data_IF_142079891398
#
_entry.id   IF_142079891398
#
_cell.length_a   1.000
_cell.length_b   1.000
_cell.length_c   1.000
_cell.angle_alpha   90.00
_cell.angle_beta   90.00
_cell.angle_gamma   90.00
#
_symmetry.space_group_name_H-M   'P 1'
#
loop_
_entity.id
_entity.type
_entity.pdbx_description
1 polymer ?
#
# COMPACT_ATOMS: atom_id res chain seq x y z
N UNK A 1 -10.93 1.89 16.88
CA UNK A 1 -10.64 1.41 15.31
C UNK A 1 -10.45 3.14 14.82
N UNK A 2 -9.64 3.31 13.69
CA UNK A 2 -9.33 4.70 13.50
C UNK A 2 -10.42 5.26 12.55
N UNK A 3 -11.11 6.67 12.38
CA UNK A 3 -11.89 6.61 11.43
C UNK A 3 -10.90 6.62 10.12
N UNK A 4 -11.21 6.69 9.30
CA UNK A 4 -11.28 7.17 7.34
C UNK A 4 -10.38 8.21 7.49
N UNK A 5 -11.01 9.45 8.09
CA UNK A 5 -9.53 10.43 8.17
C UNK A 5 -8.40 10.13 9.04
N UNK A 6 -8.37 9.76 10.10
CA UNK A 6 -7.30 9.68 10.87
C UNK A 6 -6.23 8.78 9.88
N UNK A 7 -7.11 7.72 9.41
CA UNK A 7 -6.26 6.40 8.59
C UNK A 7 -5.28 7.50 7.22
N UNK A 8 -6.38 8.12 7.05
CA UNK A 8 -5.64 9.08 5.74
C UNK A 8 -5.16 10.00 6.22
N UNK A 9 -5.29 10.55 7.33
CA UNK A 9 -4.01 11.92 7.81
C UNK A 9 -2.98 10.72 7.90
N UNK A 10 -2.54 9.58 8.76
CA UNK A 10 -1.61 8.57 8.70
C UNK A 10 -0.90 8.69 7.31
N UNK A 11 -1.32 8.09 6.49
CA UNK A 11 -0.97 7.59 5.52
C UNK A 11 0.22 8.77 4.66
N UNK A 12 -1.17 9.89 4.61
CA UNK A 12 -0.65 11.27 3.61
C UNK A 12 0.73 12.18 4.59
N UNK A 13 0.89 11.87 6.03
CA UNK A 13 2.01 12.08 6.58
C UNK A 13 3.42 11.32 6.55
N UNK A 14 2.85 10.10 4.97
CA UNK A 14 4.35 9.58 4.77
C UNK A 14 4.48 9.83 3.72
N UNK A 15 6.61 10.11 3.65
CA UNK A 15 7.05 10.87 2.50
C UNK A 15 7.01 9.64 1.08
N UNK A 16 7.32 8.39 1.49
CA UNK A 16 7.56 7.57 0.11
C UNK A 16 6.54 7.14 -0.44
N UNK A 17 5.49 7.67 -1.72
CA UNK A 17 4.04 7.11 -1.94
C UNK A 17 4.56 6.57 -3.45
N UNK A 18 4.15 4.92 -3.72
CA UNK A 18 3.75 5.24 -4.82
C UNK A 18 2.36 4.76 -5.35
N UNK A 19 2.06 5.32 -6.57
CA UNK A 19 0.69 5.09 -7.20
C UNK A 19 0.92 3.96 -8.05
N UNK A 20 0.47 3.27 -8.16
CA UNK A 20 -0.25 1.76 -8.86
C UNK A 20 -1.13 2.17 -10.31
N UNK A 21 -0.79 2.10 -11.51
CA UNK A 21 -1.87 2.71 -12.46
C UNK A 21 -2.04 3.80 -12.93
N UNK A 22 -0.83 4.45 -12.32
CA UNK A 22 -1.04 5.70 -13.60
C UNK A 22 -0.63 5.70 -15.13
N UNK A 23 -1.26 6.47 -15.77
CA UNK A 23 -1.20 5.71 -16.96
C UNK A 23 -0.46 6.74 -17.92
N UNK A 24 -0.20 6.24 -19.21
CA UNK A 24 -0.09 7.39 -20.53
C UNK A 24 -0.70 8.06 -20.80
N UNK A 25 -2.15 8.36 -20.07
CA UNK A 25 -3.36 8.76 -20.69
C UNK A 25 -3.59 9.89 -19.37
N UNK A 26 -3.25 11.20 -19.57
CA UNK A 26 -3.03 11.98 -18.16
C UNK A 26 -4.33 12.49 -17.63
N UNK A 27 -5.46 11.91 -18.17
CA UNK A 27 -6.99 12.11 -17.99
C UNK A 27 -7.28 11.22 -17.10
N UNK A 28 -6.47 10.30 -16.51
CA UNK A 28 -7.21 8.90 -15.49
C UNK A 28 -7.13 9.38 -14.25
N UNK A 29 -7.55 9.15 -13.01
CA UNK A 29 -7.84 9.37 -11.80
C UNK A 29 -6.22 9.02 -11.32
N UNK A 30 -5.40 8.11 -11.49
CA UNK A 30 -4.20 7.36 -10.91
C UNK A 30 -3.35 8.81 -11.38
N UNK A 31 -3.22 9.36 -12.11
CA UNK A 31 -2.45 10.26 -12.66
C UNK A 31 -2.56 12.16 -12.31
N UNK A 32 -4.02 12.39 -11.56
CA UNK A 32 -4.39 13.28 -10.71
C UNK A 32 -3.90 13.23 -9.55
N UNK A 33 -3.88 11.83 -8.78
CA UNK A 33 -3.79 11.56 -7.57
C UNK A 33 -1.65 11.39 -7.87
N UNK A 34 -1.25 10.86 -8.34
CA UNK A 34 -0.13 10.90 -7.97
C UNK A 34 0.74 12.31 -8.72
N UNK A 35 -0.07 13.31 -9.80
CA UNK A 35 0.40 14.65 -9.62
C UNK A 35 0.20 15.55 -8.47
N UNK A 36 -1.40 15.51 -7.79
CA UNK A 36 -0.91 16.20 -6.57
C UNK A 36 -0.62 16.01 -5.47
N UNK A 37 0.02 14.21 -5.04
CA UNK A 37 0.64 13.49 -4.18
C UNK A 37 2.13 14.55 -4.16
N UNK A 38 2.72 14.23 -5.57
CA UNK A 38 4.28 15.32 -5.60
C UNK A 38 4.15 16.80 -5.42
N UNK A 39 2.96 17.65 -5.98
CA UNK A 39 2.45 18.80 -5.69
C UNK A 39 2.58 18.95 -4.29
N UNK A 40 2.07 18.02 -3.30
CA UNK A 40 1.75 18.46 -2.00
C UNK A 40 3.51 17.88 -1.48
N UNK A 41 4.50 17.72 -1.64
CA UNK A 41 5.89 17.25 -1.13
C UNK A 41 6.18 16.01 -1.04
N UNK A 42 5.55 14.95 -1.53
CA UNK A 42 5.33 13.75 -1.21
C UNK A 42 6.53 13.07 -2.48
N UNK A 43 7.67 12.88 -2.08
CA UNK A 43 9.06 11.55 -3.19
C UNK A 43 7.77 10.42 -3.82
N UNK A 44 7.20 10.68 -4.66
CA UNK A 44 6.46 9.76 -5.98
C UNK A 44 7.14 8.83 -6.74
N UNK A 45 6.07 7.36 -7.13
CA UNK A 45 6.57 6.53 -7.98
C UNK A 45 5.66 6.22 -8.74
N UNK A 46 5.98 6.28 -9.52
CA UNK A 46 4.70 5.49 -10.82
C UNK A 46 4.84 3.89 -11.13
N UNK A 47 4.14 3.69 -10.80
CA UNK A 47 3.47 2.16 -11.27
C UNK A 47 2.96 1.53 -12.01
N UNK A 48 3.67 1.50 -13.52
CA UNK A 48 2.54 0.71 -14.65
C UNK A 48 3.95 -0.47 -15.27
N UNK A 49 3.16 -1.61 -15.44
CA UNK A 49 4.24 -2.70 -16.14
C UNK A 49 4.23 -2.36 -17.55
N UNK A 50 3.23 -1.24 -18.31
CA UNK A 50 2.82 -1.38 -19.21
C UNK A 50 3.48 -0.14 -20.07
N UNK A 51 4.48 0.57 -18.95
CA UNK A 51 5.14 2.00 -19.41
C UNK A 51 6.71 1.99 -19.23
N UNK A 52 7.11 2.43 -19.82
CA UNK A 52 8.77 2.50 -18.35
C UNK A 52 9.03 4.33 -18.61
N UNK A 53 7.51 5.58 -18.95
CA UNK A 53 7.65 6.86 -18.43
C UNK A 53 6.37 6.96 -18.25
N UNK A 54 5.68 7.88 -16.92
CA UNK A 54 4.31 8.63 -17.33
C UNK A 54 4.74 9.63 -16.73
N UNK A 55 3.92 11.02 -16.72
CA UNK A 55 3.96 12.12 -16.32
C UNK A 55 5.01 12.83 -16.33
N UNK A 56 6.23 12.17 -17.12
CA UNK A 56 7.54 12.65 -17.04
C UNK A 56 8.22 12.39 -16.06
N UNK A 57 8.17 11.02 -15.60
CA UNK A 57 9.11 10.75 -14.28
C UNK A 57 9.63 8.93 -15.10
N UNK A 58 10.21 8.43 -14.48
CA UNK A 58 10.24 6.91 -14.83
C UNK A 58 8.66 6.43 -14.04
N UNK A 59 8.56 5.21 -15.05
CA UNK A 59 7.66 4.22 -14.37
C UNK A 59 7.93 2.49 -14.04
N UNK A 60 7.55 2.21 -13.00
CA UNK A 60 8.28 0.63 -12.47
C UNK A 60 7.49 -0.22 -12.86
N UNK A 61 8.00 -1.15 -13.55
CA UNK A 61 6.89 -2.33 -13.45
C UNK A 61 5.78 -3.43 -12.08
N UNK A 62 6.59 -2.75 -11.00
CA UNK A 62 6.41 -3.49 -10.30
C UNK A 62 6.62 -2.68 -8.91
N UNK A 63 5.75 -2.94 -7.75
CA UNK A 63 6.19 -1.77 -6.47
C UNK A 63 7.62 -2.91 -5.89
N UNK A 64 7.85 -3.55 -6.34
CA UNK A 64 9.46 -4.20 -5.89
C UNK A 64 10.76 -3.44 -6.35
N UNK A 65 10.18 -3.12 -7.91
CA UNK A 65 11.34 -2.44 -8.65
C UNK A 65 11.69 -0.94 -8.40
N UNK A 66 10.76 -0.44 -7.28
CA UNK A 66 11.35 0.99 -6.81
C UNK A 66 12.54 0.83 -5.96
N UNK A 67 13.42 2.15 -6.50
CA UNK A 67 14.30 1.91 -5.77
C UNK A 67 14.32 2.64 -3.94
N UNK A 68 14.57 1.78 -2.89
CA UNK A 68 14.92 2.05 -1.99
C UNK A 68 13.35 2.00 -1.09
N UNK A 69 12.33 1.26 -1.50
CA UNK A 69 10.82 1.20 -1.23
C UNK A 69 10.19 2.14 -1.11
N UNK A 70 9.23 1.72 -0.60
CA UNK A 70 7.96 2.93 -0.10
C UNK A 70 7.32 2.29 1.06
N UNK A 71 6.94 3.29 1.32
CA UNK A 71 6.37 3.92 3.17
C UNK A 71 4.49 3.32 2.97
N UNK A 72 4.24 3.56 1.63
CA UNK A 72 2.69 2.99 1.02
C UNK A 72 2.10 3.37 -0.31
N UNK A 73 1.52 2.42 -0.58
CA UNK A 73 0.99 2.42 -2.77
C UNK A 73 -0.39 3.25 -2.04
N UNK A 74 -0.40 3.57 -3.55
CA UNK A 74 -2.54 3.95 -3.66
C UNK A 74 -2.32 3.18 -5.02
N UNK A 75 -3.26 2.24 -4.96
CA UNK A 75 -3.57 1.38 -5.79
C UNK A 75 -4.68 2.01 -6.82
N UNK A 76 -4.80 2.44 -7.72
CA UNK A 76 -5.82 2.69 -8.64
C UNK A 76 -5.81 1.91 -10.07
N UNK A 77 -5.85 0.93 -10.12
CA UNK A 77 -6.05 -0.98 -11.18
C UNK A 77 -7.09 -0.96 -11.06
N UNK A 78 -7.62 -1.65 -12.16
CA UNK A 78 -9.15 -2.70 -11.60
C UNK A 78 -8.69 -3.33 -10.62
N UNK A 79 -10.42 -3.58 -10.20
CA UNK A 79 -10.21 -4.67 -8.78
C UNK A 79 -9.40 -5.97 -9.01
N UNK A 80 -9.48 -6.59 -9.85
CA UNK A 80 -8.87 -7.82 -10.46
C UNK A 80 -6.97 -7.31 -10.43
N UNK A 81 -6.88 -6.59 -11.22
CA UNK A 81 -5.54 -6.23 -11.09
C UNK A 81 -5.17 -5.83 -9.24
N UNK A 82 -5.84 -5.43 -8.87
CA UNK A 82 -5.76 -4.82 -7.71
C UNK A 82 -4.36 -5.82 -6.72
N UNK A 83 -5.26 -7.16 -6.36
CA UNK A 83 -4.70 -8.18 -6.15
C UNK A 83 -3.55 -8.71 -5.80
N UNK A 84 -3.02 -8.68 -7.38
CA UNK A 84 -1.47 -9.00 -7.95
C UNK A 84 -0.64 -7.84 -7.53
N UNK A 85 -0.97 -6.09 -7.71
CA UNK A 85 -0.59 -4.97 -7.41
C UNK A 85 -0.09 -5.18 -5.05
N UNK A 86 -1.22 -5.70 -4.24
CA UNK A 86 -1.44 -6.19 -3.14
C UNK A 86 0.19 -7.34 -3.10
N UNK A 87 -0.02 -8.47 -3.58
CA UNK A 87 0.75 -9.30 -3.63
C UNK A 87 2.58 -8.85 -3.80
N UNK A 88 2.35 -8.05 -4.91
CA UNK A 88 3.66 -7.13 -4.86
C UNK A 88 4.10 -6.45 -3.65
N UNK A 89 3.15 -5.35 -3.20
CA UNK A 89 3.32 -5.18 -1.75
C UNK A 89 3.90 -5.70 -0.69
N UNK A 90 3.15 -6.71 -0.36
CA UNK A 90 3.40 -7.86 0.47
C UNK A 90 5.03 -8.24 0.11
N UNK A 91 5.37 -8.87 -1.04
CA UNK A 91 6.55 -9.17 -1.38
C UNK A 91 8.15 -8.09 -0.98
N UNK A 92 7.55 -6.72 -1.08
CA UNK A 92 8.25 -5.53 -1.27
C UNK A 92 8.24 -5.27 0.72
N UNK A 93 7.36 -5.49 1.26
CA UNK A 93 7.51 -5.20 2.46
C UNK A 93 6.52 -3.73 2.79
N UNK A 94 6.02 -3.42 1.68
CA UNK A 94 4.91 -2.28 2.37
C UNK A 94 3.87 -2.54 3.09
N UNK A 95 4.12 -1.50 4.45
CA UNK A 95 3.10 -1.35 5.31
C UNK A 95 1.77 -1.31 4.77
N UNK A 96 1.31 -0.02 4.03
CA UNK A 96 0.18 0.22 3.67
C UNK A 96 -0.13 0.60 2.59
N UNK A 97 -1.73 0.22 2.38
CA UNK A 97 -1.93 0.18 1.19
C UNK A 97 -3.59 1.10 1.06
N UNK A 98 -3.34 1.80 0.13
CA UNK A 98 -4.98 2.68 0.01
C UNK A 98 -5.59 1.96 -1.10
N UNK A 99 -6.82 1.50 -1.30
CA UNK A 99 -7.69 0.91 -2.56
C UNK A 99 -8.76 2.28 -3.04
N UNK A 100 -8.10 3.02 -4.05
CA UNK A 100 -8.64 3.95 -4.88
C UNK A 100 -10.16 3.65 -5.12
N UNK A 101 -11.41 4.47 -4.40
CA UNK A 101 -12.41 4.36 -5.12
C UNK A 101 -13.17 5.82 -4.92
N UNK A 102 -13.06 6.29 -6.61
CA UNK A 102 -13.90 7.56 -6.33
C UNK A 102 -15.81 7.11 -6.70
N UNK A 103 -16.01 7.74 -8.28
CA UNK A 103 -17.46 7.59 -8.23
C UNK A 103 -17.43 6.21 -9.09
N UNK A 104 -16.38 5.37 -9.97
CA UNK A 104 -16.46 4.26 -10.32
C UNK A 104 -16.10 3.08 -9.31
N UNK A 105 -16.14 2.22 -9.91
CA UNK A 105 -15.36 0.66 -9.61
C UNK A 105 -14.10 0.83 -8.52
N UNK A 106 -13.68 1.81 -8.81
CA UNK A 106 -12.07 1.98 -8.37
C UNK A 106 -10.78 0.09 -8.54
N UNK A 107 -10.62 0.63 -7.32
CA UNK A 107 -9.55 -0.59 -6.95
C UNK A 107 -9.92 -1.48 -5.92
N UNK A 108 -11.40 -0.71 -5.38
CA UNK A 108 -12.00 -1.99 -4.05
C UNK A 108 -13.01 -3.24 -4.37
N UNK A 109 -12.24 -4.00 -4.10
CA UNK A 109 -12.73 -5.17 -3.84
C UNK A 109 -13.09 -6.11 -2.61
N UNK A 110 -13.38 -6.94 -2.00
CA UNK A 110 -13.61 -7.98 -1.12
C UNK A 110 -12.48 -8.33 -0.64
N UNK A 111 -11.83 -8.74 -1.99
CA UNK A 111 -10.62 -9.91 -2.64
C UNK A 111 -9.88 -9.26 -2.13
N UNK A 112 -9.56 -7.88 -2.32
CA UNK A 112 -8.06 -7.34 -2.37
C UNK A 112 -7.93 -6.80 -1.04
N UNK A 113 -9.29 -6.39 -0.51
CA UNK A 113 -9.24 -5.84 1.19
C UNK A 113 -8.57 -7.31 1.98
N UNK A 114 -9.38 -8.14 1.64
CA UNK A 114 -8.60 -9.80 2.30
C UNK A 114 -7.30 -10.01 2.49
N UNK A 115 -6.53 -10.11 0.94
CA UNK A 115 -5.27 -10.13 0.52
C UNK A 115 -4.87 -8.90 1.53
N UNK A 116 -5.12 -7.98 1.71
CA UNK A 116 -3.88 -6.79 2.89
C UNK A 116 -3.79 -7.63 3.91
N UNK A 117 -5.08 -7.97 4.79
CA UNK A 117 -5.10 -8.73 5.94
C UNK A 117 -4.73 -10.23 6.19
N UNK A 118 -4.96 -11.10 4.88
CA UNK A 118 -3.94 -11.92 5.07
C UNK A 118 -2.19 -11.82 4.95
N UNK A 119 -1.74 -10.42 4.41
CA UNK A 119 -0.48 -9.70 4.26
C UNK A 119 -0.25 -9.19 5.79
N UNK A 120 -0.99 -8.68 6.36
CA UNK A 120 -1.15 -7.93 7.37
C UNK A 120 -0.64 -6.52 7.09
N UNK A 121 -0.75 -6.06 5.79
CA UNK A 121 -0.67 -4.57 5.62
C UNK A 121 -1.82 -3.65 5.68
N UNK A 122 -1.93 -3.12 6.43
CA UNK A 122 -2.70 -1.93 6.91
C UNK A 122 -3.37 -1.03 5.60
N UNK A 123 -5.00 -1.44 5.35
CA UNK A 123 -5.62 -1.15 3.80
C UNK A 123 -6.41 -0.15 4.02
N UNK A 124 -6.09 1.17 3.72
CA UNK A 124 -7.37 2.16 3.87
C UNK A 124 -8.70 1.85 2.27
N UNK A 125 -10.07 0.71 2.88
CA UNK A 125 -10.44 0.73 1.77
C UNK A 125 -11.57 1.61 1.37
N UNK A 126 -11.20 2.46 0.30
CA UNK A 126 -12.05 3.16 -0.93
C UNK A 126 -11.70 4.53 -0.53
N UNK A 127 -12.40 5.87 -0.89
CA UNK A 127 -12.33 6.96 -1.00
C UNK A 127 -10.96 7.34 -1.99
N UNK A 128 -10.96 8.70 -2.28
CA UNK A 128 -9.61 9.21 -3.01
C UNK A 128 -8.44 10.29 -1.94
N UNK A 129 -7.26 10.03 -1.89
CA UNK A 129 -6.29 10.79 -1.33
C UNK A 129 -6.29 12.06 -1.54
N UNK A 130 -7.15 12.76 -2.49
CA UNK A 130 -7.54 13.90 -3.00
C UNK A 130 -8.55 14.66 -2.20
N UNK A 131 -9.58 14.04 -1.43
CA UNK A 131 -10.34 14.23 -0.18
C UNK A 131 -9.57 14.75 0.94
N UNK A 132 -8.56 14.41 1.65
CA UNK A 132 -7.97 14.79 2.71
C UNK A 132 -6.45 15.19 2.40
N UNK A 133 -6.36 15.90 3.63
CA UNK A 133 -4.74 16.74 3.99
C UNK A 133 -4.65 17.94 3.13
N UNK A 134 -3.59 18.92 2.66
CA UNK A 134 -3.04 19.85 2.37
C UNK A 134 -3.66 19.59 0.64
N UNK A 135 -3.68 18.43 0.27
CA UNK A 135 -3.87 18.44 -1.24
C UNK A 135 -5.73 18.55 -1.63
N UNK A 136 -6.40 18.81 -0.04
CA UNK A 136 -7.81 18.73 -1.00
C UNK A 136 -8.50 19.75 -1.38
N UNK A 137 -8.71 19.78 -2.52
CA UNK A 137 -9.68 21.02 -2.84
C UNK A 137 -11.15 21.22 -2.71
N UNK A 138 -12.35 22.35 -2.77
CA UNK A 138 -13.23 22.40 -2.11
C UNK A 138 -14.16 21.21 -2.55
N UNK A 139 -14.44 21.06 -4.28
CA UNK A 139 -14.67 19.97 -4.52
C UNK A 139 -14.94 18.35 -4.16
N UNK A 140 -13.16 18.60 -4.05
CA UNK A 140 -13.48 17.28 -3.51
C UNK A 140 -13.97 16.72 -2.06
N UNK A 141 -13.41 17.78 -1.13
CA UNK A 141 -14.41 17.35 0.34
C UNK A 141 -15.96 17.29 0.19
N UNK A 142 -17.01 18.09 -0.33
CA UNK A 142 -18.20 18.09 -1.04
C UNK A 142 -18.46 16.66 -0.95
N UNK A 143 -17.68 16.18 -2.11
CA UNK A 143 -17.74 14.98 -2.79
C UNK A 143 -17.82 13.63 -1.78
N UNK A 144 -16.88 14.05 -0.71
CA UNK A 144 -16.54 13.16 0.46
C UNK A 144 -17.50 12.92 1.44
N UNK A 145 -18.08 14.24 1.60
CA UNK A 145 -18.82 14.28 2.48
C UNK A 145 -20.53 13.27 2.03
N UNK A 146 -20.72 13.59 0.51
CA UNK A 146 -21.92 13.44 -0.17
C UNK A 146 -21.53 11.58 -0.60
N UNK A 147 -20.13 11.03 -0.79
CA UNK A 147 -19.73 9.67 -0.66
C UNK A 147 -19.98 9.11 0.85
N UNK A 148 -19.82 9.86 1.92
CA UNK A 148 -20.03 9.21 3.44
C UNK A 148 -21.31 9.30 3.80
N UNK A 149 -22.16 10.36 2.95
CA UNK A 149 -23.87 10.12 3.64
C UNK A 149 -24.00 8.85 2.56
N UNK A 150 -23.96 8.74 1.30
CA UNK A 150 -24.58 7.52 0.47
C UNK A 150 -23.77 5.73 0.90
N UNK A 151 -23.32 5.64 2.08
CA UNK A 151 -22.36 4.93 2.38
C UNK A 151 -21.30 4.13 1.40
N UNK A 152 -20.68 5.35 0.07
CA UNK A 152 -19.93 4.21 -0.66
C UNK A 152 -18.32 4.27 -0.14
N UNK A 153 -17.91 4.77 1.18
CA UNK A 153 -17.02 4.96 1.45
C UNK A 153 -17.23 4.86 3.13
N UNK A 154 -16.27 3.66 3.60
CA UNK A 154 -16.83 3.40 5.28
C UNK A 154 -16.37 4.91 6.18
N UNK A 155 -17.09 4.97 6.99
CA UNK A 155 -16.42 6.03 7.98
C UNK A 155 -15.51 5.32 8.96
N UNK A 156 -15.51 3.98 9.23
CA UNK A 156 -14.12 3.61 10.35
C UNK A 156 -12.96 2.77 9.26
N UNK A 157 -12.20 2.30 9.48
CA UNK A 157 -11.46 1.81 8.72
C UNK A 157 -10.44 0.40 9.87
N UNK A 158 -10.28 -0.58 9.45
CA UNK A 158 -10.08 -1.80 10.00
C UNK A 158 -8.60 -1.41 9.89
N UNK A 159 -7.34 -1.26 10.63
CA UNK A 159 -6.38 -1.28 10.70
C UNK A 159 -5.41 -2.61 10.94
N UNK A 160 -5.05 -3.41 10.14
CA UNK A 160 -4.53 -4.54 10.10
C UNK A 160 -3.25 -4.51 11.35
N UNK A 161 -2.65 -5.32 12.22
CA UNK A 161 -1.60 -5.49 12.89
C UNK A 161 -0.25 -5.50 12.02
N UNK A 162 0.14 -4.33 12.62
CA UNK A 162 1.60 -4.33 11.92
C UNK A 162 2.35 -5.80 11.68
N UNK A 163 2.70 -5.75 10.52
CA UNK A 163 3.96 -7.03 10.32
C UNK A 163 4.49 -7.28 11.33
N UNK A 164 4.55 -8.65 12.03
CA UNK A 164 5.68 -8.86 12.90
C UNK A 164 6.97 -8.54 12.30
N UNK A 165 8.03 -8.24 12.97
CA UNK A 165 9.15 -8.43 12.60
C UNK A 165 9.38 -9.78 12.63
N UNK A 166 10.26 -9.81 11.29
CA UNK A 166 10.78 -10.82 10.79
C UNK A 166 11.39 -11.41 12.37
N UNK A 167 11.18 -12.40 12.74
CA UNK A 167 12.32 -13.38 14.01
C UNK A 167 13.35 -13.74 12.79
N UNK A 168 14.69 -13.16 13.38
CA UNK A 168 15.57 -14.29 12.68
C UNK A 168 15.62 -15.50 12.64
N UNK A 169 15.89 -16.24 11.87
CA UNK A 169 15.76 -17.95 11.74
C UNK A 169 16.99 -18.04 12.81
N UNK A 170 16.17 -19.09 13.83
CA UNK A 170 17.10 -19.66 14.63
C UNK A 170 18.33 -20.44 14.26
N UNK A 171 19.46 -19.50 14.84
CA UNK A 171 20.81 -20.54 14.91
C UNK A 171 20.82 -22.35 15.19
N UNK A 172 20.66 -23.08 14.25
CA UNK A 172 21.12 -24.40 14.87
C UNK A 172 22.03 -24.83 15.88
N UNK A 173 21.91 -25.06 17.25
CA UNK A 173 22.63 -25.32 18.18
C UNK A 173 23.25 -26.49 17.79
N UNK A 174 24.66 -26.42 16.97
CA UNK A 174 24.68 -27.75 16.94
C UNK A 174 25.69 -28.84 18.81
N UNK A 175 24.39 -29.65 18.37
CA UNK A 175 24.67 -30.63 20.18
C UNK A 175 26.20 -31.45 19.99
N UNK A 176 27.32 -30.99 20.41
CA UNK A 176 28.47 -31.25 20.58
C UNK A 176 27.78 -32.66 21.61
N UNK A 177 28.03 -33.61 20.74
CA UNK A 177 28.02 -34.85 21.94
C UNK A 177 29.19 -35.32 22.32
N UNK A 178 29.73 -35.02 24.08
CA UNK A 178 30.60 -35.47 24.69
C UNK A 178 30.86 -37.19 24.68
N UNK A 179 31.86 -37.79 23.86
CA UNK A 179 32.02 -38.84 24.27
C UNK A 179 32.77 -39.36 25.37
N UNK A 180 31.93 -40.39 26.65
CA UNK A 180 32.92 -40.89 27.57
C UNK A 180 33.81 -41.76 27.29
N UNK A 181 34.34 -42.06 27.39
CA UNK A 181 34.82 -42.91 27.40
C UNK A 181 34.99 -44.13 28.65
N UNK A 182 35.10 -45.14 28.68
CA UNK A 182 35.22 -45.79 30.29
C UNK A 182 36.85 -46.42 30.01
N UNK A 183 37.27 -46.61 31.18
CA UNK A 183 38.58 -47.14 31.33
C UNK A 183 37.71 -48.26 31.98
N UNK A 184 39.13 -49.70 31.22
CA UNK A 184 38.94 -50.90 31.43
C UNK A 184 40.30 -51.47 31.97
N UNK A 185 40.09 -51.46 33.78
CA UNK A 185 41.36 -52.32 34.21
C UNK A 185 41.28 -53.82 33.48
N UNK A 186 42.56 -54.62 33.50
CA UNK A 186 43.41 -55.52 33.95
C UNK A 186 44.49 -55.58 33.02
#
# INVERSE_FOLDING_TARGET
MPTLRAAAEAFLAQHRIAVAGVSRDPKQPANLIFRRLRAGGHETFAVNPNADAVEGVPAYPSVADVPGGVDGVVVCTPPAAAVDVIADCAAAGVPRVWLHRGLGPGSLSDEAVAACREHGIEVIPGGCPNMFGATADPGHRVLCALLQLTRKVPREVETGAPPRPAQPSGSTQSRTAGGSSPTSRV
#
